data_IF_305358227599
#
_entry.id   IF_305358227599
#
_cell.length_a   1.000
_cell.length_b   1.000
_cell.length_c   1.000
_cell.angle_alpha   90.00
_cell.angle_beta   90.00
_cell.angle_gamma   90.00
#
_symmetry.space_group_name_H-M   'P 1'
#
loop_
_entity.id
_entity.type
_entity.pdbx_description
1 polymer ?
#
# COMPACT_ATOMS: atom_id res chain seq x y z
N UNK A 1 2.44 16.76 19.87
CA UNK A 1 2.80 16.14 18.65
C UNK A 1 3.07 14.44 19.06
N UNK A 2 2.37 13.85 19.42
CA UNK A 2 2.40 12.40 19.38
C UNK A 2 3.53 11.74 18.34
N UNK A 3 4.38 11.42 18.62
CA UNK A 3 5.24 10.42 18.38
C UNK A 3 4.61 8.97 17.98
N UNK A 4 3.70 8.85 17.31
CA UNK A 4 3.91 7.55 16.62
C UNK A 4 5.03 6.51 16.27
N UNK A 5 5.45 5.75 17.18
CA UNK A 5 6.56 4.99 17.61
C UNK A 5 6.34 3.74 16.00
N UNK A 6 7.65 4.57 15.07
CA UNK A 6 7.90 3.48 14.23
C UNK A 6 7.84 2.37 14.44
N UNK A 7 6.83 1.17 14.69
CA UNK A 7 6.79 -0.03 14.66
C UNK A 7 7.36 -0.71 13.61
N UNK A 8 8.84 -1.31 14.34
CA UNK A 8 9.97 -2.18 13.57
C UNK A 8 9.70 -3.88 13.57
N UNK A 9 8.36 -4.25 13.38
CA UNK A 9 7.71 -5.42 13.33
C UNK A 9 8.21 -5.91 12.06
N UNK A 10 7.65 -5.40 10.62
CA UNK A 10 8.14 -5.35 9.70
C UNK A 10 9.30 -5.50 9.45
N UNK A 11 10.63 -4.83 9.94
CA UNK A 11 11.88 -5.25 9.98
C UNK A 11 12.14 -6.61 10.64
N UNK A 12 11.77 -6.93 11.45
CA UNK A 12 12.59 -7.87 12.45
C UNK A 12 11.87 -9.13 11.76
N UNK A 13 10.71 -9.10 10.99
CA UNK A 13 10.23 -10.14 10.35
C UNK A 13 11.03 -10.63 9.26
N UNK A 14 11.55 -9.69 8.25
CA UNK A 14 12.69 -9.38 7.20
C UNK A 14 13.71 -10.22 7.32
N UNK A 15 14.20 -9.64 8.81
CA UNK A 15 16.09 -10.16 9.03
C UNK A 15 15.38 -11.63 9.23
N UNK A 16 14.28 -11.83 10.13
CA UNK A 16 14.26 -13.43 10.48
C UNK A 16 13.90 -13.94 9.59
N UNK A 17 13.49 -13.70 7.93
CA UNK A 17 13.24 -14.30 6.77
C UNK A 17 14.64 -14.85 6.39
N UNK A 18 15.58 -13.74 6.30
CA UNK A 18 17.04 -13.94 5.74
C UNK A 18 17.81 -14.79 6.26
N UNK A 19 17.76 -14.50 7.89
CA UNK A 19 18.29 -15.86 8.76
C UNK A 19 17.49 -16.85 8.72
N UNK A 20 16.58 -17.38 8.30
CA UNK A 20 16.27 -18.51 8.23
C UNK A 20 17.05 -19.28 7.09
N UNK A 21 16.41 -17.97 5.95
CA UNK A 21 17.40 -18.82 4.49
C UNK A 21 18.37 -19.18 4.73
N UNK A 22 19.31 -18.40 5.55
CA UNK A 22 20.79 -17.91 5.66
C UNK A 22 21.01 -19.88 6.65
N UNK A 23 20.39 -19.84 7.29
CA UNK A 23 20.86 -21.09 8.26
C UNK A 23 20.43 -22.37 7.53
N UNK A 24 19.00 -22.40 6.68
CA UNK A 24 18.83 -23.41 5.77
C UNK A 24 19.80 -23.99 4.74
N UNK A 25 20.75 -22.71 4.42
CA UNK A 25 21.86 -23.49 3.77
C UNK A 25 22.67 -23.44 4.39
N UNK A 26 23.43 -23.16 5.33
CA UNK A 26 24.26 -23.98 6.15
C UNK A 26 24.17 -25.22 6.83
N UNK A 27 23.08 -25.44 7.20
CA UNK A 27 22.46 -26.44 7.39
C UNK A 27 22.46 -28.02 6.32
N UNK A 28 21.89 -27.58 5.16
CA UNK A 28 22.02 -27.91 3.90
C UNK A 28 23.25 -28.54 3.18
N UNK A 29 24.31 -27.25 3.62
CA UNK A 29 25.37 -27.99 3.16
C UNK A 29 26.47 -28.78 4.06
N UNK A 30 25.89 -28.73 5.56
CA UNK A 30 26.53 -29.44 6.22
C UNK A 30 26.26 -31.03 6.16
N UNK A 31 24.73 -31.29 6.02
CA UNK A 31 24.23 -32.37 5.99
C UNK A 31 24.25 -33.37 4.10
N UNK A 32 24.56 -32.11 3.17
CA UNK A 32 24.73 -32.31 1.91
C UNK A 32 26.10 -33.39 1.35
N UNK A 33 27.02 -33.40 2.44
CA UNK A 33 28.08 -34.13 2.08
C UNK A 33 27.93 -35.61 3.05
N UNK A 34 27.89 -36.54 1.90
CA UNK A 34 27.74 -37.95 2.56
C UNK A 34 29.43 -38.37 1.80
N UNK A 35 29.72 -39.25 3.09
CA UNK A 35 31.16 -40.01 2.74
C UNK A 35 30.49 -41.36 2.39
N UNK A 36 30.79 -42.24 1.86
CA UNK A 36 30.42 -43.50 1.36
C UNK A 36 32.03 -44.41 1.42
N UNK A 37 31.92 -44.90 1.98
CA UNK A 37 32.92 -46.05 1.68
C UNK A 37 32.40 -47.01 0.59
N UNK A 38 33.58 -47.25 -0.02
CA UNK A 38 33.40 -48.07 -1.24
C UNK A 38 34.08 -49.70 -0.52
N UNK A 39 33.71 -50.28 -1.14
CA UNK A 39 34.42 -51.86 -1.39
C UNK A 39 35.92 -52.25 -0.48
N UNK A 40 36.07 -51.38 -1.48
CA UNK A 40 37.93 -50.84 -1.17
C UNK A 40 38.32 -50.03 0.26
N UNK A 41 37.36 -49.71 1.02
CA UNK A 41 37.73 -48.91 2.98
C UNK A 41 38.17 -47.58 2.06
N UNK A 42 38.18 -47.15 0.71
CA UNK A 42 37.89 -45.40 0.29
C UNK A 42 37.28 -44.83 0.71
N UNK A 43 37.18 -43.84 1.67
CA UNK A 43 36.39 -42.77 1.88
C UNK A 43 36.31 -41.69 0.87
N UNK A 44 35.03 -41.97 -0.17
CA UNK A 44 34.58 -41.25 -1.33
C UNK A 44 34.11 -39.78 -0.80
N UNK A 45 34.01 -38.58 -0.76
CA UNK A 45 32.96 -37.74 -0.25
C UNK A 45 32.62 -37.01 -1.64
N UNK A 46 31.18 -37.92 -1.65
CA UNK A 46 30.14 -37.89 -2.22
C UNK A 46 29.12 -36.49 -2.05
N UNK A 47 28.77 -35.14 -2.96
CA UNK A 47 27.47 -34.66 -2.41
C UNK A 47 26.77 -34.67 -3.29
N UNK A 48 25.47 -35.29 -2.52
CA UNK A 48 24.13 -35.46 -2.75
C UNK A 48 22.88 -34.10 -2.79
N UNK A 49 22.94 -34.37 -4.39
CA UNK A 49 22.07 -33.16 -3.99
C UNK A 49 20.53 -32.95 -3.74
N UNK A 50 20.03 -34.34 -3.95
CA UNK A 50 18.73 -34.83 -3.50
C UNK A 50 18.91 -34.47 -1.63
N UNK A 51 19.57 -34.87 -1.06
CA UNK A 51 19.91 -34.02 0.52
C UNK A 51 19.58 -32.81 0.18
N UNK A 52 20.52 -32.33 -0.27
CA UNK A 52 20.38 -30.57 -0.06
C UNK A 52 19.07 -30.07 -0.57
N UNK A 53 18.41 -30.67 -1.62
CA UNK A 53 16.91 -30.23 -1.78
C UNK A 53 15.68 -30.04 -0.99
N UNK A 54 15.76 -31.83 0.07
CA UNK A 54 14.98 -31.52 0.80
C UNK A 54 15.27 -30.94 2.06
N UNK A 55 16.22 -30.86 2.57
CA UNK A 55 16.86 -29.76 3.83
C UNK A 55 16.73 -28.41 3.44
N UNK A 56 16.97 -28.10 2.46
CA UNK A 56 17.14 -26.28 1.81
C UNK A 56 15.63 -25.95 1.53
N UNK A 57 14.97 -26.65 1.09
CA UNK A 57 13.46 -26.22 0.53
C UNK A 57 12.65 -26.06 1.66
N UNK A 58 12.58 -26.63 2.73
CA UNK A 58 11.39 -25.99 3.74
C UNK A 58 12.09 -24.45 4.21
N UNK A 59 13.43 -24.72 4.60
CA UNK A 59 13.85 -23.27 4.86
C UNK A 59 13.70 -22.18 4.40
N UNK A 60 13.67 -21.95 2.91
CA UNK A 60 13.66 -20.94 1.83
C UNK A 60 12.04 -20.86 1.49
N UNK A 61 11.17 -21.73 1.84
CA UNK A 61 9.57 -21.67 1.96
C UNK A 61 9.46 -20.82 2.82
N UNK A 62 9.92 -21.34 3.81
CA UNK A 62 8.76 -20.15 5.37
C UNK A 62 9.96 -19.27 5.13
N UNK A 63 11.32 -18.81 4.78
CA UNK A 63 11.98 -17.75 4.60
C UNK A 63 11.26 -16.64 3.81
N UNK A 64 11.07 -16.89 2.70
CA UNK A 64 9.87 -16.17 1.57
C UNK A 64 8.58 -15.72 2.38
N UNK A 65 7.96 -17.25 2.72
CA UNK A 65 6.82 -16.65 3.83
C UNK A 65 6.81 -15.67 4.74
N UNK A 66 8.30 -15.55 5.65
CA UNK A 66 8.22 -14.69 6.60
C UNK A 66 8.22 -12.91 5.56
N UNK A 67 9.16 -13.17 4.69
CA UNK A 67 10.05 -12.19 3.85
C UNK A 67 8.55 -11.75 3.10
N UNK A 68 7.65 -12.42 3.03
CA UNK A 68 6.10 -12.08 2.30
C UNK A 68 5.37 -11.16 3.20
N UNK A 69 5.22 -11.75 4.39
CA UNK A 69 4.23 -11.30 5.60
C UNK A 69 4.88 -10.29 5.93
N UNK A 70 6.12 -9.61 6.14
CA UNK A 70 7.09 -8.58 6.36
C UNK A 70 6.74 -7.55 5.82
N UNK A 71 6.58 -7.43 3.98
CA UNK A 71 5.89 -6.57 3.23
C UNK A 71 4.34 -5.89 3.18
N UNK A 72 3.57 -7.47 3.51
CA UNK A 72 2.20 -7.22 3.68
C UNK A 72 2.10 -6.15 5.36
N UNK A 73 2.62 -6.52 6.25
CA UNK A 73 2.85 -5.86 7.42
C UNK A 73 3.39 -4.47 7.35
N UNK A 74 4.71 -3.97 6.76
CA UNK A 74 4.89 -2.87 6.10
C UNK A 74 3.70 -2.03 5.41
N UNK A 75 3.14 -2.74 4.21
CA UNK A 75 1.95 -2.01 3.42
C UNK A 75 0.61 -1.75 4.62
N UNK A 76 0.65 -2.41 5.42
CA UNK A 76 -0.26 -2.18 6.60
C UNK A 76 -0.08 -1.08 7.25
N UNK A 77 1.04 -0.54 8.26
CA UNK A 77 1.69 -0.02 8.55
C UNK A 77 1.49 1.60 7.71
N UNK A 78 1.92 1.53 6.90
CA UNK A 78 1.45 2.62 5.49
C UNK A 78 0.64 3.37 5.60
N UNK A 79 -0.58 2.31 5.25
CA UNK A 79 -1.92 2.16 5.13
C UNK A 79 -2.31 3.14 6.31
N UNK A 80 -2.37 2.18 7.72
CA UNK A 80 -2.78 2.50 8.63
C UNK A 80 -1.93 4.34 8.70
N UNK A 81 -0.88 4.14 8.47
CA UNK A 81 -0.09 5.66 8.83
C UNK A 81 -0.41 6.62 7.86
N UNK A 82 -1.20 6.47 6.92
CA UNK A 82 -1.55 7.25 5.74
C UNK A 82 -3.03 7.85 6.42
N UNK A 83 -4.04 6.84 7.10
CA UNK A 83 -4.87 7.06 7.71
C UNK A 83 -5.32 8.26 8.74
N UNK A 84 -4.25 7.61 9.48
CA UNK A 84 -4.25 8.11 11.43
C UNK A 84 -3.52 8.88 11.41
N UNK A 85 -2.46 9.21 10.28
CA UNK A 85 -1.18 10.12 10.27
C UNK A 85 -1.31 11.30 10.01
N UNK A 86 -2.72 12.24 9.83
CA UNK A 86 -3.04 13.69 8.94
C UNK A 86 -2.60 14.22 10.79
N UNK A 87 -1.43 15.25 10.73
CA UNK A 87 -1.37 15.96 11.07
C UNK A 87 -1.09 16.60 9.11
N UNK A 88 -1.61 17.84 9.13
CA UNK A 88 -2.00 18.64 8.02
C UNK A 88 -0.15 19.07 7.86
N UNK A 89 0.28 18.41 6.54
CA UNK A 89 1.66 18.49 5.75
C UNK A 89 2.29 17.17 5.88
N UNK A 90 2.55 16.78 4.87
CA UNK A 90 4.09 15.96 4.51
C UNK A 90 4.04 15.98 2.99
N UNK A 91 4.53 17.07 2.51
CA UNK A 91 5.01 17.22 0.98
C UNK A 91 5.12 16.03 0.32
N UNK A 92 4.86 15.64 -1.40
CA UNK A 92 5.23 14.90 -1.89
C UNK A 92 6.74 14.83 -2.72
N UNK A 93 7.47 14.39 -2.17
CA UNK A 93 8.70 14.50 -3.26
C UNK A 93 8.94 14.05 -4.35
N UNK A 94 7.62 14.56 -5.25
CA UNK A 94 8.51 14.87 -6.30
C UNK A 94 9.06 16.25 -6.68
N UNK A 95 10.71 15.98 -7.34
CA UNK A 95 11.66 17.30 -7.95
C UNK A 95 10.34 17.95 -8.89
N UNK A 96 10.97 19.16 -8.54
CA UNK A 96 10.69 20.31 -9.19
C UNK A 96 10.29 20.21 -10.52
N UNK A 97 9.02 21.08 -10.26
CA UNK A 97 8.56 22.54 -11.35
C UNK A 97 7.18 22.70 -10.59
N UNK A 98 7.36 23.99 -10.43
CA UNK A 98 5.58 24.72 -10.47
C UNK A 98 5.36 24.94 -9.35
N UNK A 99 5.59 26.15 -8.49
CA UNK A 99 5.23 27.41 -8.83
C UNK A 99 4.14 27.88 -7.66
N UNK A 100 4.41 28.57 -6.48
CA UNK A 100 3.09 29.12 -5.40
C UNK A 100 1.95 29.45 -6.62
N UNK A 101 0.72 29.10 -6.54
CA UNK A 101 -0.36 29.74 -6.65
C UNK A 101 -1.45 29.06 -5.88
N UNK A 102 -2.60 30.16 -5.37
CA UNK A 102 -3.04 29.89 -4.08
C UNK A 102 -4.13 29.12 -4.85
N UNK A 103 -4.80 28.11 -3.54
CA UNK A 103 -5.67 27.42 -3.31
C UNK A 103 -6.99 27.72 -4.20
N UNK A 104 -7.44 27.36 -5.23
CA UNK A 104 -8.24 28.33 -6.41
C UNK A 104 -8.55 26.99 -7.45
N UNK A 105 -7.51 26.51 -7.85
CA UNK A 105 -8.09 25.47 -8.67
C UNK A 105 -7.77 23.40 -8.37
N UNK A 106 -9.04 23.02 -9.03
CA UNK A 106 -9.30 21.21 -8.57
C UNK A 106 -8.01 21.16 -9.43
N UNK A 107 -7.51 19.97 -8.64
CA UNK A 107 -6.15 18.94 -9.04
C UNK A 107 -6.36 19.09 -10.65
N UNK A 108 -5.56 18.82 -11.67
CA UNK A 108 -5.72 17.81 -12.75
C UNK A 108 -6.13 16.26 -12.67
N UNK A 109 -5.59 15.75 -11.43
CA UNK A 109 -5.34 14.31 -10.87
C UNK A 109 -7.49 13.73 -10.53
N UNK A 110 -7.84 14.85 -10.05
CA UNK A 110 -9.34 14.94 -9.28
C UNK A 110 -10.11 15.16 -10.48
N UNK A 111 -9.85 16.02 -11.19
CA UNK A 111 -10.79 16.21 -12.42
C UNK A 111 -11.16 14.96 -13.37
N UNK A 112 -10.21 14.28 -12.96
CA UNK A 112 -9.84 13.17 -14.04
C UNK A 112 -10.69 12.10 -13.22
N UNK A 113 -10.41 12.14 -11.94
CA UNK A 113 -11.40 10.93 -11.18
C UNK A 113 -12.93 11.10 -11.31
N UNK A 114 -12.89 12.22 -11.04
CA UNK A 114 -14.61 12.67 -11.06
C UNK A 114 -15.15 12.72 -13.01
N UNK A 115 -14.33 13.30 -13.34
CA UNK A 115 -14.56 12.51 -15.08
C UNK A 115 -15.07 11.08 -15.33
N UNK A 116 -14.24 10.49 -15.16
CA UNK A 116 -14.40 8.88 -14.71
C UNK A 116 -15.44 8.42 -14.07
N UNK A 117 -15.64 8.94 -12.79
CA UNK A 117 -16.82 8.21 -11.92
C UNK A 117 -17.91 9.14 -12.51
N UNK A 118 -18.39 9.65 -13.35
CA UNK A 118 -19.48 10.42 -14.36
C UNK A 118 -19.63 9.42 -15.26
N UNK A 119 -18.34 9.43 -16.30
CA UNK A 119 -18.66 8.55 -17.37
C UNK A 119 -18.99 7.19 -17.45
N UNK A 120 -18.23 6.32 -16.31
CA UNK A 120 -19.08 5.48 -16.25
C UNK A 120 -20.46 5.35 -15.25
N UNK A 121 -21.05 5.81 -14.89
CA UNK A 121 -22.93 6.76 -14.63
C UNK A 121 -23.58 6.95 -15.99
N UNK A 122 -22.13 7.23 -17.54
CA UNK A 122 -23.47 7.95 -18.48
C UNK A 122 -23.43 9.30 -18.18
N UNK A 123 -23.25 9.98 -17.37
CA UNK A 123 -23.54 11.79 -17.38
C UNK A 123 -22.52 12.10 -17.36
N UNK A 124 -22.56 13.34 -18.20
CA UNK A 124 -21.99 14.37 -18.42
C UNK A 124 -21.86 15.70 -17.61
N UNK A 125 -20.61 16.32 -16.90
CA UNK A 125 -20.42 17.20 -16.47
C UNK A 125 -19.80 18.58 -17.16
N UNK A 126 -20.44 19.19 -16.65
CA UNK A 126 -20.56 20.95 -17.29
C UNK A 126 -19.31 21.25 -16.17
N UNK A 127 -18.79 21.60 -15.01
CA UNK A 127 -17.96 21.71 -14.16
C UNK A 127 -17.41 21.20 -12.87
N UNK A 128 -16.38 21.32 -12.60
CA UNK A 128 -16.13 20.79 -10.88
C UNK A 128 -15.27 22.07 -10.27
N UNK A 129 -16.05 22.24 -9.35
CA UNK A 129 -15.69 23.19 -8.34
C UNK A 129 -15.15 22.82 -7.06
N UNK A 130 -13.88 23.17 -6.44
CA UNK A 130 -13.52 23.03 -5.34
C UNK A 130 -14.56 23.73 -4.09
N UNK A 131 -14.81 22.76 -2.95
CA UNK A 131 -15.48 23.57 -1.55
C UNK A 131 -14.22 24.02 -0.22
N UNK A 132 -14.57 24.32 0.24
CA UNK A 132 -13.76 24.66 1.89
C UNK A 132 -13.28 23.72 2.42
N UNK A 133 -14.31 22.62 1.77
CA UNK A 133 -13.49 21.35 2.56
C UNK A 133 -12.96 20.15 1.88
N UNK A 134 -11.90 19.37 2.32
CA UNK A 134 -11.30 18.49 1.74
C UNK A 134 -11.75 17.54 1.17
N UNK A 135 -11.30 17.01 0.22
CA UNK A 135 -11.91 15.66 -0.51
C UNK A 135 -13.96 16.06 -1.11
N UNK A 136 -13.73 17.76 -0.70
CA UNK A 136 -15.44 17.23 -1.19
C UNK A 136 -15.62 18.11 -2.22
N UNK A 137 -16.00 18.44 -3.59
CA UNK A 137 -16.42 18.67 -5.09
C UNK A 137 -17.57 19.11 -5.37
N UNK A 138 -18.15 20.54 -5.66
CA UNK A 138 -19.35 20.29 -6.59
C UNK A 138 -19.50 20.36 -8.08
N UNK A 139 -19.85 19.01 -7.94
CA UNK A 139 -20.12 18.79 -10.01
C UNK A 139 -21.77 19.51 -10.45
N UNK A 140 -21.31 20.57 -11.15
CA UNK A 140 -22.44 21.05 -11.79
C UNK A 140 -23.00 20.21 -13.55
N UNK A 141 -23.65 19.77 -13.31
CA UNK A 141 -24.71 19.09 -14.37
C UNK A 141 -26.11 19.68 -15.09
N UNK A 142 -25.81 20.87 -15.73
CA UNK A 142 -26.94 21.85 -16.56
C UNK A 142 -27.66 22.04 -15.14
N UNK A 143 -28.31 22.49 -14.89
CA UNK A 143 -29.36 22.86 -13.84
C UNK A 143 -28.97 22.22 -12.09
N UNK A 144 -28.76 21.43 -12.51
CA UNK A 144 -28.42 19.99 -10.88
C UNK A 144 -26.86 20.03 -10.55
N UNK A 145 -26.61 20.46 -9.22
CA UNK A 145 -25.43 20.50 -8.53
C UNK A 145 -25.28 19.16 -7.91
N UNK A 146 -24.60 18.48 -7.71
CA UNK A 146 -23.96 17.16 -6.95
C UNK A 146 -22.70 17.77 -5.73
N UNK A 147 -23.30 17.32 -4.81
CA UNK A 147 -21.73 17.24 -3.51
C UNK A 147 -21.14 15.80 -3.92
N UNK A 148 -19.61 15.82 -4.25
CA UNK A 148 -19.00 14.25 -4.46
C UNK A 148 -18.06 14.58 -3.60
N UNK A 149 -18.00 13.67 -2.84
CA UNK A 149 -16.80 13.16 -1.64
C UNK A 149 -15.78 12.43 -2.18
N UNK A 150 -14.31 12.58 -2.59
CA UNK A 150 -13.08 11.66 -2.90
C UNK A 150 -12.47 11.13 -1.90
N UNK A 151 -13.07 11.60 -0.50
CA UNK A 151 -11.98 10.89 0.73
C UNK A 151 -12.33 9.60 0.92
N UNK A 152 -12.90 8.66 0.28
CA UNK A 152 -12.84 7.43 -0.12
C UNK A 152 -12.31 6.58 -0.79
N UNK A 153 -12.56 5.04 -0.87
CA UNK A 153 -11.79 4.06 -1.92
C UNK A 153 -12.45 4.40 -3.28
N UNK A 154 -13.26 5.15 -3.06
CA UNK A 154 -14.37 5.60 -4.87
C UNK A 154 -15.14 6.56 -4.30
N UNK A 155 -15.10 7.46 -5.71
CA UNK A 155 -15.90 9.06 -5.15
C UNK A 155 -17.23 8.30 -4.77
N UNK A 156 -17.82 9.22 -4.13
CA UNK A 156 -19.38 8.78 -4.05
C UNK A 156 -20.48 10.34 -4.19
N UNK A 157 -21.14 10.24 -4.53
CA UNK A 157 -22.33 11.44 -4.61
C UNK A 157 -22.82 11.23 -2.91
N UNK A 158 -22.80 12.02 -2.57
CA UNK A 158 -23.29 12.33 -1.70
C UNK A 158 -24.87 12.57 -1.35
N UNK A 159 -25.75 11.72 -0.27
CA UNK A 159 -27.02 11.40 -0.13
C UNK A 159 -27.98 12.57 0.46
N UNK A 160 -29.18 12.88 -0.11
CA UNK A 160 -30.38 13.80 0.27
C UNK A 160 -30.00 13.56 2.37
N UNK A 161 -29.80 12.11 2.51
CA UNK A 161 -30.40 11.98 3.91
C UNK A 161 -28.69 12.74 4.42
N UNK A 162 -27.46 12.03 4.40
CA UNK A 162 -26.50 12.83 4.62
C UNK A 162 -26.16 14.36 4.91
N UNK A 163 -26.98 14.81 3.84
CA UNK A 163 -26.93 16.60 3.20
C UNK A 163 -27.78 17.07 4.50
N UNK A 164 -29.06 16.91 4.92
CA UNK A 164 -30.13 16.76 6.01
C UNK A 164 -29.50 16.58 7.41
N UNK A 165 -28.87 15.54 7.58
CA UNK A 165 -28.27 15.41 9.11
C UNK A 165 -26.84 16.12 9.58
N UNK A 166 -26.57 17.18 8.07
CA UNK A 166 -25.33 17.79 8.32
C UNK A 166 -25.56 19.38 7.80
N UNK A 167 -25.96 20.42 8.65
CA UNK A 167 -26.08 21.56 7.84
C UNK A 167 -25.05 22.12 7.19
N UNK A 168 -23.59 21.67 7.81
CA UNK A 168 -22.20 22.63 7.13
C UNK A 168 -22.25 21.53 5.58
N UNK A 169 -22.94 20.33 5.21
CA UNK A 169 -22.54 19.86 3.98
C UNK A 169 -23.67 20.60 3.10
N UNK A 170 -25.23 21.23 3.35
CA UNK A 170 -25.99 21.56 3.00
C UNK A 170 -25.67 23.37 2.32
N UNK A 171 -24.43 23.96 3.37
CA UNK A 171 -24.59 25.37 3.11
C UNK A 171 -23.04 25.27 1.71
N UNK A 172 -22.73 23.95 1.63
CA UNK A 172 -21.87 23.89 0.11
C UNK A 172 -22.50 23.93 -0.93
N UNK A 173 -24.05 23.84 -1.49
CA UNK A 173 -24.95 23.49 -2.33
C UNK A 173 -25.07 24.92 -2.69
N UNK A 174 -25.58 25.76 -1.75
CA UNK A 174 -26.02 27.31 -1.57
C UNK A 174 -25.13 28.07 -2.84
#
# INVERSE_FOLDING_TARGET
MVKIKKNSIHYILFIAGIVVVFTGIVTSISNGGTESINEFDEISNNFSFSILFSVLFPYVVIGIVLIGLSEVVNLLQKLVNHFIGIPEKVEPVFNDLVENKDKEEVSIATKVEINMFYEEKSLQIDEIRPTKFEDFYIVIRGNDKDLVELGGFHPIIVSNERLEHSQTLRELLQ
#
